data_IF_459653646487
#
_entry.id   IF_459653646487
#
_cell.length_a   1.000
_cell.length_b   1.000
_cell.length_c   1.000
_cell.angle_alpha   90.00
_cell.angle_beta   90.00
_cell.angle_gamma   90.00
#
_symmetry.space_group_name_H-M   'P 1'
#
loop_
_entity.id
_entity.type
_entity.pdbx_description
1 polymer ?
#
# COMPACT_ATOMS: atom_id res chain seq x y z
N UNK A 1 -1.29 -45.88 -51.07
CA UNK A 1 -1.59 -44.35 -51.01
C UNK A 1 -1.58 -44.80 -49.50
N UNK A 2 -0.99 -44.04 -48.97
CA UNK A 2 -0.64 -44.16 -47.04
C UNK A 2 -0.94 -43.24 -46.47
N UNK A 3 -2.54 -43.30 -45.79
CA UNK A 3 -3.13 -42.59 -44.65
C UNK A 3 -2.41 -42.00 -43.72
N UNK A 4 -1.61 -41.45 -43.53
CA UNK A 4 -1.39 -40.33 -41.99
C UNK A 4 -2.28 -40.00 -41.59
N UNK A 5 -1.88 -40.54 -40.41
CA UNK A 5 -3.17 -40.40 -39.32
C UNK A 5 -2.62 -39.20 -38.54
N UNK A 6 -3.42 -38.15 -38.64
CA UNK A 6 -3.30 -37.22 -37.86
C UNK A 6 -3.66 -37.18 -36.47
N UNK A 7 -2.97 -37.13 -35.56
CA UNK A 7 -3.20 -37.20 -33.86
C UNK A 7 -3.68 -35.91 -33.55
N UNK A 8 -4.79 -34.80 -33.62
CA UNK A 8 -4.94 -33.88 -33.11
C UNK A 8 -4.29 -33.85 -31.15
N UNK A 9 -3.39 -33.16 -30.63
CA UNK A 9 -3.31 -32.84 -29.63
C UNK A 9 -4.16 -32.14 -28.67
N UNK A 10 -4.72 -32.37 -28.15
CA UNK A 10 -6.08 -31.64 -27.61
C UNK A 10 -5.43 -31.25 -26.34
N UNK A 11 -4.57 -29.48 -26.27
CA UNK A 11 -4.51 -28.99 -25.18
C UNK A 11 -5.38 -29.32 -24.35
N UNK A 12 -5.64 -29.66 -22.92
CA UNK A 12 -6.20 -29.33 -22.19
C UNK A 12 -6.41 -27.77 -21.24
N UNK A 13 -6.97 -26.86 -21.57
CA UNK A 13 -6.86 -25.54 -21.17
C UNK A 13 -7.46 -25.73 -20.26
N UNK A 14 -6.62 -26.06 -19.06
CA UNK A 14 -7.43 -26.33 -17.61
C UNK A 14 -8.17 -24.71 -17.04
N UNK A 15 -9.22 -24.56 -16.53
CA UNK A 15 -9.86 -23.69 -16.22
C UNK A 15 -9.02 -22.81 -15.33
N UNK A 16 -8.89 -21.63 -15.87
CA UNK A 16 -8.14 -20.55 -14.75
C UNK A 16 -8.53 -20.59 -13.51
N UNK A 17 -8.47 -21.37 -12.16
CA UNK A 17 -8.47 -21.10 -11.33
C UNK A 17 -8.00 -20.11 -10.82
N UNK A 18 -9.26 -19.74 -9.89
CA UNK A 18 -9.27 -17.98 -9.20
C UNK A 18 -7.66 -18.41 -8.51
N UNK A 19 -6.68 -17.76 -8.97
CA UNK A 19 -5.31 -17.93 -8.11
C UNK A 19 -5.02 -18.14 -6.28
N UNK A 20 -4.93 -18.79 -5.98
CA UNK A 20 -4.77 -18.63 -4.48
C UNK A 20 -3.52 -17.43 -4.28
N UNK A 21 -3.39 -16.62 -4.05
CA UNK A 21 -2.90 -15.59 -3.53
C UNK A 21 -2.45 -15.79 -1.90
N UNK A 22 -2.63 -16.82 -1.57
CA UNK A 22 -2.02 -16.68 -0.21
C UNK A 22 -1.06 -18.10 -0.10
N UNK A 23 -1.06 -18.91 -1.26
CA UNK A 23 0.35 -19.49 -1.54
C UNK A 23 1.26 -19.29 -0.86
N UNK A 24 2.44 -19.42 -0.85
CA UNK A 24 3.96 -19.01 0.11
C UNK A 24 4.39 -17.59 0.34
N UNK A 25 3.18 -17.28 0.60
CA UNK A 25 2.82 -16.27 1.61
C UNK A 25 3.89 -15.80 2.96
N UNK A 26 4.81 -14.99 3.27
CA UNK A 26 5.46 -14.80 4.55
C UNK A 26 4.52 -14.11 5.51
N UNK A 27 3.81 -13.31 5.11
CA UNK A 27 2.96 -12.16 5.86
C UNK A 27 2.56 -12.42 7.29
N UNK A 28 2.89 -11.54 8.69
CA UNK A 28 2.38 -12.03 9.65
C UNK A 28 1.12 -11.48 9.78
N UNK A 29 0.33 -12.55 10.34
CA UNK A 29 -0.81 -12.07 10.93
C UNK A 29 -1.18 -10.72 11.70
N UNK A 30 -1.90 -9.36 11.88
CA UNK A 30 -1.68 -8.79 13.23
C UNK A 30 -3.06 -8.60 13.64
N UNK A 31 -3.73 -9.68 13.53
CA UNK A 31 -5.13 -9.84 14.14
C UNK A 31 -6.24 -8.98 13.52
N UNK A 32 -6.17 -8.67 12.12
CA UNK A 32 -6.94 -7.79 11.71
C UNK A 32 -8.24 -8.60 11.14
N UNK A 33 -9.66 -8.05 11.43
CA UNK A 33 -10.86 -8.66 10.93
C UNK A 33 -10.93 -8.81 9.34
N UNK A 34 -10.98 -10.25 8.97
CA UNK A 34 -10.98 -10.32 7.38
C UNK A 34 -9.42 -10.73 6.67
N UNK A 35 -8.72 -10.16 7.43
CA UNK A 35 -7.50 -10.59 6.57
C UNK A 35 -6.63 -11.85 6.56
N UNK A 36 -6.10 -11.94 5.15
CA UNK A 36 -6.18 -13.24 4.32
C UNK A 36 -4.35 -13.06 4.21
N UNK A 37 -3.34 -13.85 4.00
CA UNK A 37 -2.18 -14.05 3.29
C UNK A 37 -2.34 -13.58 2.24
N UNK A 38 -1.82 -12.49 1.44
CA UNK A 38 -1.28 -12.74 -0.34
C UNK A 38 -0.42 -12.15 -0.71
N UNK A 39 0.25 -13.01 -1.21
CA UNK A 39 1.79 -12.81 -2.26
C UNK A 39 1.31 -13.10 -3.55
N UNK A 40 1.41 -11.48 -4.53
CA UNK A 40 1.76 -11.67 -6.30
C UNK A 40 2.65 -11.05 -6.55
N UNK A 41 2.95 -10.76 -7.64
CA UNK A 41 3.50 -9.88 -8.29
C UNK A 41 2.39 -9.02 -9.11
N UNK A 42 3.24 -7.70 -9.47
CA UNK A 42 2.63 -6.86 -9.17
C UNK A 42 3.22 -5.30 -10.36
N UNK A 43 2.70 -4.68 -11.17
CA UNK A 43 3.26 -3.33 -11.60
C UNK A 43 2.83 -2.70 -10.53
N UNK A 44 4.00 -1.17 -9.95
CA UNK A 44 3.99 -0.13 -9.00
C UNK A 44 3.46 0.33 -9.97
N UNK A 45 2.35 1.76 -9.61
CA UNK A 45 1.60 2.55 -10.52
C UNK A 45 1.40 3.61 -9.13
N UNK A 46 1.59 5.17 -9.93
CA UNK A 46 0.52 6.11 -9.57
C UNK A 46 -1.12 6.19 -9.57
N UNK A 47 -1.48 5.65 -8.47
CA UNK A 47 -3.06 5.25 -8.73
C UNK A 47 -3.43 7.09 -9.94
N UNK A 48 -3.41 7.78 -9.40
CA UNK A 48 -3.70 9.21 -10.28
C UNK A 48 -3.26 8.68 -11.91
N UNK A 49 -2.32 8.64 -11.80
CA UNK A 49 -1.94 8.33 -13.58
C UNK A 49 -2.80 7.18 -13.82
N UNK A 50 -3.04 6.03 -13.28
CA UNK A 50 -3.66 4.65 -13.77
C UNK A 50 -5.35 4.61 -14.26
N UNK A 51 -5.73 5.69 -13.46
CA UNK A 51 -7.12 6.11 -13.22
C UNK A 51 -7.62 7.26 -14.39
N UNK A 52 -7.04 7.69 -14.67
CA UNK A 52 -6.99 9.34 -15.39
C UNK A 52 -6.52 9.30 -16.50
N UNK A 53 -5.00 8.44 -16.51
CA UNK A 53 -3.92 8.83 -17.53
C UNK A 53 -3.43 10.47 -17.53
N UNK A 54 -3.91 11.12 -16.36
CA UNK A 54 -2.75 11.90 -16.28
C UNK A 54 -1.56 11.55 -15.50
N UNK A 55 -0.68 11.17 -16.44
CA UNK A 55 0.72 10.85 -15.33
C UNK A 55 1.33 12.23 -15.23
N UNK A 56 1.78 12.32 -13.69
CA UNK A 56 2.32 13.32 -13.78
C UNK A 56 4.43 12.75 -13.55
N UNK A 57 5.26 13.81 -13.72
CA UNK A 57 6.71 13.45 -13.77
C UNK A 57 6.99 12.57 -12.17
N UNK A 58 7.88 11.78 -12.75
CA UNK A 58 8.56 10.47 -11.22
C UNK A 58 7.15 10.23 -10.74
N UNK A 59 6.43 9.80 -10.90
CA UNK A 59 4.94 9.10 -10.28
C UNK A 59 5.09 10.20 -8.98
N UNK A 60 4.48 11.53 -9.60
CA UNK A 60 4.16 12.37 -8.60
C UNK A 60 5.30 12.74 -6.86
N UNK A 61 6.75 12.31 -7.45
CA UNK A 61 7.71 12.40 -6.66
C UNK A 61 7.97 11.92 -5.17
N UNK A 62 6.78 10.97 -5.47
CA UNK A 62 6.92 10.40 -3.72
C UNK A 62 5.00 11.20 -2.85
N UNK A 63 4.71 12.01 -3.32
CA UNK A 63 3.70 12.77 -2.88
C UNK A 63 2.02 12.21 -3.37
N UNK A 64 2.09 11.08 -3.92
CA UNK A 64 1.17 10.96 -4.59
C UNK A 64 1.03 9.12 -4.11
N UNK A 65 -0.48 9.41 -4.06
CA UNK A 65 -0.68 7.46 -3.48
C UNK A 65 -0.29 6.23 -4.54
N UNK A 66 0.55 5.27 -4.14
CA UNK A 66 0.65 4.20 -5.15
C UNK A 66 -0.03 3.56 -4.75
N UNK A 67 -0.40 2.33 -6.46
CA UNK A 67 -1.13 1.41 -6.28
C UNK A 67 -0.07 0.33 -6.82
N UNK A 68 -0.77 -0.68 -6.96
CA UNK A 68 -0.37 -2.22 -7.50
C UNK A 68 -1.70 -2.52 -8.12
N UNK A 69 -0.86 -2.71 -9.69
CA UNK A 69 -1.87 -3.49 -10.81
C UNK A 69 -1.48 -5.23 -10.91
N UNK A 70 -2.03 -5.83 -10.32
CA UNK A 70 -1.30 -7.05 -10.02
C UNK A 70 -1.15 -7.89 -11.35
N UNK A 71 -0.15 -8.72 -11.55
CA UNK A 71 0.06 -9.25 -12.86
C UNK A 71 -1.05 -10.68 -13.31
N UNK A 72 -1.53 -11.08 -12.66
CA UNK A 72 -2.07 -12.30 -12.97
C UNK A 72 -3.24 -12.36 -13.64
N UNK A 73 -4.23 -10.69 -13.15
CA UNK A 73 -5.71 -10.64 -13.35
C UNK A 73 -5.78 -9.06 -13.76
N UNK A 74 -4.95 -7.96 -13.44
CA UNK A 74 -4.65 -6.75 -13.99
C UNK A 74 -5.58 -5.71 -13.12
N UNK A 75 -6.27 -6.44 -11.71
CA UNK A 75 -6.90 -5.36 -10.81
C UNK A 75 -5.52 -4.82 -10.04
N UNK A 76 -6.60 -3.40 -9.94
CA UNK A 76 -5.65 -2.53 -9.08
C UNK A 76 -6.36 -2.50 -7.74
N UNK A 77 -4.87 -3.07 -6.66
CA UNK A 77 -4.97 -3.46 -5.25
C UNK A 77 -4.16 -1.78 -4.74
N UNK A 78 -4.68 -1.53 -3.70
CA UNK A 78 -4.83 -0.58 -2.75
C UNK A 78 -3.94 -0.93 -1.57
N UNK A 79 -2.55 -0.34 -1.55
CA UNK A 79 -1.78 -0.49 -0.78
C UNK A 79 -2.02 0.35 0.44
N UNK A 80 -2.83 0.46 1.19
CA UNK A 80 -3.41 1.62 2.61
C UNK A 80 -2.55 1.37 3.76
N UNK A 81 -1.84 0.32 3.72
CA UNK A 81 -0.86 0.43 4.93
C UNK A 81 0.24 -0.48 4.69
N UNK A 82 1.30 -0.54 5.54
CA UNK A 82 2.78 -0.79 5.36
C UNK A 82 3.05 -1.80 6.63
N UNK A 83 4.37 -2.37 7.02
CA UNK A 83 4.81 -3.48 7.74
C UNK A 83 4.74 -2.11 9.09
N UNK A 84 4.60 -0.74 9.08
CA UNK A 84 4.46 -0.52 10.47
C UNK A 84 3.48 0.27 11.14
N UNK A 85 3.42 -0.03 12.40
CA UNK A 85 2.53 0.45 13.29
C UNK A 85 2.41 1.97 13.36
N UNK A 86 2.39 2.77 12.59
CA UNK A 86 2.01 4.28 12.76
C UNK A 86 1.49 4.66 11.73
N UNK A 87 0.44 3.79 10.89
CA UNK A 87 -0.39 4.10 9.93
C UNK A 87 -0.26 5.83 9.02
N UNK A 88 0.91 5.18 8.42
CA UNK A 88 1.62 5.84 7.33
C UNK A 88 1.08 5.60 5.85
N UNK A 89 0.55 4.39 5.33
CA UNK A 89 0.58 4.09 4.03
C UNK A 89 1.44 3.46 3.89
N UNK A 90 1.93 3.07 2.46
CA UNK A 90 2.84 2.03 1.70
C UNK A 90 3.49 3.04 0.47
N UNK A 91 3.08 4.51 0.76
CA UNK A 91 3.69 5.27 -0.81
C UNK A 91 5.23 5.73 -0.63
N UNK A 92 5.25 5.62 0.39
CA UNK A 92 6.80 6.09 1.02
C UNK A 92 7.73 4.78 0.63
N UNK A 93 7.26 3.36 0.56
CA UNK A 93 7.56 1.87 0.18
C UNK A 93 8.10 1.70 -1.51
N UNK A 94 7.08 2.46 -1.71
CA UNK A 94 6.55 1.85 -3.25
C UNK A 94 7.02 2.76 -4.16
N UNK A 95 6.95 3.97 -3.91
CA UNK A 95 7.43 4.92 -4.84
C UNK A 95 8.99 4.92 -5.51
N UNK A 96 9.94 4.15 -4.73
CA UNK A 96 11.19 3.60 -5.53
C UNK A 96 11.01 2.61 -6.77
N UNK A 97 10.01 2.03 -6.41
CA UNK A 97 9.35 1.32 -7.81
C UNK A 97 8.35 1.52 -8.76
N UNK A 98 8.14 2.94 -8.62
CA UNK A 98 7.09 3.02 -9.65
C UNK A 98 7.41 2.61 -10.90
N UNK A 99 6.34 2.17 -12.29
CA UNK A 99 6.63 1.52 -13.39
C UNK A 99 7.12 0.10 -13.29
N UNK A 100 8.03 -0.37 -12.37
CA UNK A 100 8.78 -1.12 -12.11
C UNK A 100 7.32 -2.79 -11.53
N UNK A 101 7.94 -4.11 -11.96
CA UNK A 101 7.27 -5.17 -11.51
C UNK A 101 7.91 -5.45 -10.41
N UNK A 102 7.10 -5.66 -9.48
CA UNK A 102 7.68 -6.62 -7.88
C UNK A 102 7.20 -7.25 -7.20
N UNK A 103 7.28 -8.44 -6.73
CA UNK A 103 6.68 -8.86 -5.95
C UNK A 103 6.40 -8.71 -4.48
N UNK A 104 5.48 -8.88 -4.18
CA UNK A 104 4.77 -8.32 -2.78
C UNK A 104 3.75 -9.37 -1.99
N UNK A 105 4.62 -9.30 -0.71
CA UNK A 105 3.67 -10.08 0.40
C UNK A 105 3.82 -9.25 2.01
N UNK A 106 2.06 -9.57 1.79
CA UNK A 106 1.62 -8.53 2.99
C UNK A 106 0.12 -9.33 3.18
N UNK A 107 -1.28 -8.77 3.64
CA UNK A 107 -1.76 -8.96 4.05
C UNK A 107 -3.33 -8.19 3.32
N UNK A 108 -4.19 -9.33 2.67
CA UNK A 108 -5.46 -8.37 2.28
C UNK A 108 -6.24 -8.36 3.16
N UNK A 109 -7.25 -7.52 2.88
CA UNK A 109 -8.57 -7.65 3.92
C UNK A 109 -9.57 -8.07 2.56
N UNK A 110 -10.19 -9.08 2.92
CA UNK A 110 -11.33 -9.82 2.05
C UNK A 110 -12.75 -9.82 2.90
N UNK A 111 -13.26 -9.21 3.02
CA UNK A 111 -14.93 -8.61 3.89
C UNK A 111 -15.70 -8.63 2.64
N UNK A 112 -16.35 -9.72 2.64
CA UNK A 112 -17.90 -9.46 2.23
C UNK A 112 -19.04 -8.98 1.81
N UNK A 113 -19.04 -8.86 3.51
CA UNK A 113 -20.60 -7.85 4.02
C UNK A 113 -19.91 -6.48 3.65
N UNK A 114 -18.85 -5.88 3.80
CA UNK A 114 -18.42 -4.50 3.38
C UNK A 114 -17.86 -4.12 1.84
N UNK A 115 -17.73 -5.55 0.90
CA UNK A 115 -17.67 -5.63 -0.67
C UNK A 115 -16.04 -5.43 -0.98
N UNK A 116 -14.98 -5.39 0.24
CA UNK A 116 -13.96 -5.34 0.51
C UNK A 116 -12.61 -5.90 0.14
N UNK A 117 -12.27 -6.06 -1.22
CA UNK A 117 -11.63 -7.00 -1.71
C UNK A 117 -10.07 -6.56 -2.25
N UNK A 118 -10.21 -5.59 -2.35
CA UNK A 118 -8.27 -4.56 -2.96
C UNK A 118 -7.67 -3.76 -2.00
N UNK A 119 -7.71 -3.91 -0.57
CA UNK A 119 -6.94 -3.03 0.54
C UNK A 119 -6.40 -4.17 1.10
N UNK A 120 -5.02 -3.65 1.05
CA UNK A 120 -3.66 -4.37 1.31
C UNK A 120 -2.95 -3.46 1.86
N UNK A 121 -2.21 -4.50 2.71
CA UNK A 121 -1.46 -3.97 3.89
C UNK A 121 -0.18 -4.80 3.03
N UNK A 122 0.97 -4.22 2.71
CA UNK A 122 1.89 -4.49 2.05
C UNK A 122 2.94 -4.82 3.18
N UNK A 123 3.94 -5.85 3.26
CA UNK A 123 4.83 -6.18 4.36
C UNK A 123 5.94 -6.23 3.99
N UNK A 124 5.92 -6.91 2.42
CA UNK A 124 7.72 -7.07 1.70
C UNK A 124 7.67 -6.67 0.54
N UNK A 125 8.60 -6.39 -0.19
CA UNK A 125 8.61 -6.04 -1.28
C UNK A 125 9.95 -6.33 -2.03
N UNK A 126 9.56 -7.47 -3.14
CA UNK A 126 11.47 -7.94 -3.56
C UNK A 126 10.62 -7.23 -5.45
N UNK A 127 11.97 -6.41 -5.45
CA UNK A 127 12.28 -6.60 -7.21
C UNK A 127 12.94 -7.66 -8.04
N UNK A 128 12.37 -7.84 -9.15
CA UNK A 128 12.15 -8.76 -10.25
C UNK A 128 13.90 -9.45 -9.63
N UNK A 129 15.21 -8.52 -9.97
CA UNK A 129 16.08 -9.16 -9.62
C UNK A 129 16.86 -9.05 -7.94
N UNK A 130 15.77 -8.09 -7.48
CA UNK A 130 16.63 -7.84 -5.79
C UNK A 130 16.20 -8.86 -4.80
N UNK A 131 16.69 -8.72 -3.71
CA UNK A 131 16.45 -9.07 -2.46
C UNK A 131 14.62 -8.74 -1.28
N UNK A 132 14.30 -9.59 -0.75
CA UNK A 132 13.14 -9.28 -0.22
C UNK A 132 13.30 -7.89 0.86
N UNK A 133 12.77 -6.98 0.72
CA UNK A 133 12.90 -5.99 1.73
C UNK A 133 11.50 -5.47 2.44
N UNK A 134 11.87 -4.82 3.32
CA UNK A 134 10.61 -4.78 4.20
C UNK A 134 9.43 -3.27 4.13
N UNK A 135 8.67 -3.27 3.98
CA UNK A 135 7.71 -2.11 3.63
C UNK A 135 7.73 -1.88 5.21
N UNK A 136 8.84 -0.86 5.32
CA UNK A 136 9.10 -0.27 6.72
C UNK A 136 9.88 1.18 6.49
N UNK A 137 9.63 2.28 5.30
CA UNK A 137 10.71 2.85 4.99
C UNK A 137 10.08 4.70 5.54
N UNK A 138 8.85 4.62 5.84
CA UNK A 138 7.88 6.08 5.84
C UNK A 138 8.53 6.89 6.89
N UNK A 139 8.90 6.46 8.02
CA UNK A 139 9.30 7.22 9.59
C UNK A 139 10.94 7.81 9.07
N UNK A 140 11.80 6.93 8.10
CA UNK A 140 13.25 7.43 7.63
C UNK A 140 13.25 8.75 6.46
N UNK A 141 12.02 8.23 5.89
CA UNK A 141 12.16 9.37 4.50
C UNK A 141 11.02 10.99 5.34
N UNK A 142 10.32 10.58 6.39
CA UNK A 142 10.03 11.50 7.26
C UNK A 142 10.56 12.16 7.47
N UNK A 143 11.82 11.74 8.79
CA UNK A 143 12.67 12.15 8.90
C UNK A 143 14.06 12.97 8.33
N UNK A 144 14.02 12.35 7.19
CA UNK A 144 14.85 13.30 5.93
C UNK A 144 14.54 14.65 5.40
N UNK A 145 13.06 14.32 5.56
CA UNK A 145 12.41 15.43 5.02
C UNK A 145 12.10 16.72 5.87
N UNK A 146 11.88 16.22 7.37
CA UNK A 146 12.00 17.17 8.00
C UNK A 146 12.96 17.05 9.35
N UNK A 147 14.60 17.37 9.18
CA UNK A 147 15.64 17.56 9.78
C UNK A 147 15.24 18.37 11.20
N UNK A 148 14.30 19.39 11.15
CA UNK A 148 14.23 20.44 12.41
C UNK A 148 12.83 19.98 13.07
N UNK A 149 12.56 18.89 12.99
CA UNK A 149 11.51 18.15 13.67
C UNK A 149 12.16 16.73 14.52
N UNK A 150 13.48 16.76 14.42
CA UNK A 150 13.91 16.18 15.44
C UNK A 150 13.11 15.94 17.17
N UNK A 151 13.26 14.55 17.90
CA UNK A 151 12.67 14.25 19.09
C UNK A 151 12.47 13.19 19.33
N UNK A 152 12.03 12.73 20.23
CA UNK A 152 11.33 11.13 20.80
C UNK A 152 9.62 11.75 20.79
N UNK A 153 8.97 10.12 20.64
CA UNK A 153 7.71 9.75 20.56
C UNK A 153 7.01 10.30 19.17
N UNK A 154 5.76 9.82 19.07
CA UNK A 154 4.95 9.61 17.82
C UNK A 154 5.94 10.91 16.78
N UNK A 155 5.92 10.62 15.72
CA UNK A 155 6.59 11.62 14.56
C UNK A 155 5.61 12.87 14.44
N UNK A 156 3.70 12.72 14.29
CA UNK A 156 2.62 13.32 14.18
C UNK A 156 2.79 14.79 15.07
N UNK A 157 3.38 14.20 16.40
CA UNK A 157 3.22 15.50 17.31
C UNK A 157 4.55 16.60 16.76
N UNK A 158 5.42 16.16 16.28
CA UNK A 158 6.41 16.84 15.57
C UNK A 158 6.37 17.10 13.83
N UNK A 159 5.39 16.79 13.49
CA UNK A 159 5.31 16.98 11.99
C UNK A 159 4.92 18.57 11.68
N UNK A 160 5.15 19.10 11.05
CA UNK A 160 5.54 20.67 11.27
C UNK A 160 3.81 21.46 10.52
N UNK A 161 3.32 19.87 9.57
CA UNK A 161 2.01 20.28 8.61
C UNK A 161 0.72 20.02 9.94
N UNK A 162 1.53 19.46 10.95
CA UNK A 162 -0.01 18.66 11.71
C UNK A 162 0.44 19.87 12.60
N UNK A 163 0.85 20.43 12.97
CA UNK A 163 1.32 21.73 14.40
C UNK A 163 0.75 22.74 13.54
N UNK A 164 0.87 23.19 12.39
CA UNK A 164 0.50 24.61 11.63
C UNK A 164 -0.80 23.86 11.45
N UNK A 165 -2.15 22.74 11.08
CA UNK A 165 -3.23 22.89 11.51
C UNK A 165 -3.83 22.95 12.73
N UNK A 166 -3.03 22.41 13.98
CA UNK A 166 -3.06 22.36 14.93
C UNK A 166 -3.23 24.21 15.33
N UNK A 167 -2.47 24.97 15.06
CA UNK A 167 -2.11 26.60 15.48
C UNK A 167 -3.11 27.26 14.59
N UNK A 168 -4.06 26.54 13.40
CA UNK A 168 -4.65 27.94 12.92
C UNK A 168 -6.24 27.22 13.67
N UNK A 169 -6.52 25.78 13.73
CA UNK A 169 -7.68 25.51 13.86
C UNK A 169 -8.12 24.88 15.16
N UNK A 170 -6.82 24.24 16.14
CA UNK A 170 -6.86 23.82 17.15
C UNK A 170 -6.80 22.29 16.88
N UNK A 171 -6.64 21.46 18.16
CA UNK A 171 -6.92 20.31 18.35
C UNK A 171 -8.35 19.57 18.17
N UNK A 172 -9.46 20.52 18.40
CA UNK A 172 -11.10 19.58 18.10
C UNK A 172 -11.08 20.05 16.70
N UNK A 173 -10.61 20.68 15.40
CA UNK A 173 -10.89 21.79 14.34
C UNK A 173 -11.59 22.40 14.27
N UNK A 174 -12.10 23.03 15.63
CA UNK A 174 -13.20 24.03 16.08
C UNK A 174 -12.95 25.39 16.40
N UNK A 175 -11.33 25.63 16.62
CA UNK A 175 -10.50 26.76 16.83
C UNK A 175 -10.23 27.02 18.06
N UNK A 176 -8.95 27.84 18.42
CA UNK A 176 -7.99 28.03 19.56
C UNK A 176 -8.85 28.04 21.06
N UNK A 177 -9.88 29.11 20.71
CA UNK A 177 -10.61 29.18 21.81
C UNK A 177 -11.41 28.06 22.19
N UNK A 178 -12.21 27.32 21.73
CA UNK A 178 -12.72 26.48 21.90
C UNK A 178 -12.16 25.26 22.31
N UNK A 179 -10.56 24.87 21.77
CA UNK A 179 -9.89 24.34 22.75
C UNK A 179 -9.55 24.65 24.10
N UNK A 180 -9.40 25.77 24.27
CA UNK A 180 -9.52 26.50 25.69
C UNK A 180 -10.26 26.02 26.68
N UNK A 181 -11.46 26.24 26.17
CA UNK A 181 -12.83 26.25 26.88
C UNK A 181 -13.12 24.69 26.95
N UNK A 182 -12.56 23.71 26.30
CA UNK A 182 -12.74 22.64 26.46
C UNK A 182 -11.95 22.15 27.46
N UNK A 183 -10.51 22.44 27.39
CA UNK A 183 -9.43 21.87 28.14
C UNK A 183 -9.76 22.23 29.71
N UNK A 184 -10.52 23.55 29.67
CA UNK A 184 -10.99 24.49 31.11
C UNK A 184 -11.86 23.33 31.78
N UNK A 185 -12.96 22.81 31.09
CA UNK A 185 -13.92 22.04 31.40
C UNK A 185 -13.71 20.69 31.49
N UNK A 186 -12.80 20.25 31.27
CA UNK A 186 -11.63 18.68 31.03
C UNK A 186 -10.76 18.26 31.88
N UNK A 187 -9.88 19.32 31.93
CA UNK A 187 -8.52 19.22 33.02
C UNK A 187 -8.56 19.36 34.74
#
# INVERSE_FOLDING_TARGET
>A
MTRIAATALALLATPLAAQDFSQGSEARSWNLYAEVPARFEARVVDVLCELTGECAADCGAGGHQMGLVRTADGVLVMPLKNNQPVFSGAAADLAPYCNQTVEVDGLMIEDEDLNVRYVYQVQRIKPQDGEWTKANRFTQVWAQSHPDAAGDGPWFRRDPRVNEVIDREGYLGLGPEEDAAFIEEND
#
